data_IF_850964650050
#
_entry.id   IF_850964650050
#
_cell.length_a   1.000
_cell.length_b   1.000
_cell.length_c   1.000
_cell.angle_alpha   90.00
_cell.angle_beta   90.00
_cell.angle_gamma   90.00
#
_symmetry.space_group_name_H-M   'P 1'
#
loop_
_entity.id
_entity.type
_entity.pdbx_description
1 polymer ?
#
# COMPACT_ATOMS: atom_id res chain seq x y z
N UNK A 1 -46.40 28.60 58.70
CA UNK A 1 -45.57 27.47 58.56
C UNK A 1 -45.35 27.26 56.91
N UNK A 2 -44.06 28.02 56.65
CA UNK A 2 -43.82 27.89 54.93
C UNK A 2 -42.49 27.17 54.50
N UNK A 3 -43.05 25.88 54.14
CA UNK A 3 -42.02 24.55 53.87
C UNK A 3 -41.53 24.70 52.52
N UNK A 4 -40.35 25.18 52.56
CA UNK A 4 -38.77 24.86 51.24
C UNK A 4 -38.79 24.15 50.61
N UNK A 5 -39.30 23.36 49.69
CA UNK A 5 -39.09 22.04 48.60
C UNK A 5 -37.95 22.68 48.12
N UNK A 6 -36.42 22.29 48.53
CA UNK A 6 -35.25 22.27 47.62
C UNK A 6 -35.32 21.36 46.74
N UNK A 7 -35.59 21.27 45.57
CA UNK A 7 -35.44 20.20 44.34
C UNK A 7 -33.71 20.22 43.99
N UNK A 8 -33.43 19.26 44.49
CA UNK A 8 -31.88 18.99 44.19
C UNK A 8 -32.35 18.50 42.68
N UNK A 9 -31.66 19.53 41.52
CA UNK A 9 -31.43 18.99 40.15
C UNK A 9 -30.27 18.02 40.37
N UNK A 10 -30.25 16.65 40.32
CA UNK A 10 -28.86 15.96 39.55
C UNK A 10 -28.78 15.68 38.30
N UNK A 11 -27.60 16.73 37.66
CA UNK A 11 -27.15 16.77 36.59
C UNK A 11 -26.92 14.70 35.97
N UNK A 12 -27.26 14.02 35.34
CA UNK A 12 -26.47 13.06 35.03
C UNK A 12 -25.74 13.72 33.87
N UNK A 13 -24.46 13.75 34.45
CA UNK A 13 -23.35 13.63 33.39
C UNK A 13 -23.10 12.17 32.41
N UNK A 14 -24.02 12.15 31.01
CA UNK A 14 -23.88 10.97 30.17
C UNK A 14 -22.55 11.15 29.58
N UNK A 15 -21.29 10.65 30.55
CA UNK A 15 -19.84 10.04 30.07
C UNK A 15 -20.24 9.22 28.90
N UNK A 16 -20.42 9.87 27.45
CA UNK A 16 -20.25 9.02 26.33
C UNK A 16 -18.94 8.62 26.56
N UNK A 17 -18.73 7.14 26.90
CA UNK A 17 -17.76 6.10 26.66
C UNK A 17 -17.13 6.35 24.77
N UNK A 18 -16.59 7.15 24.47
CA UNK A 18 -15.65 6.66 23.36
C UNK A 18 -15.78 5.61 22.51
N UNK A 19 -16.56 4.79 22.39
CA UNK A 19 -16.34 3.30 21.98
C UNK A 19 -14.93 3.31 21.23
N UNK A 20 -14.14 2.44 22.14
CA UNK A 20 -12.74 1.79 21.47
C UNK A 20 -13.17 1.21 20.13
N UNK A 21 -12.60 1.07 19.11
CA UNK A 21 -12.31 0.73 17.42
C UNK A 21 -11.02 0.54 16.87
N UNK A 22 -11.69 -0.93 16.79
CA UNK A 22 -10.64 -1.93 16.26
C UNK A 22 -10.88 -1.81 14.46
N UNK A 23 -9.22 -1.96 13.96
CA UNK A 23 -9.18 -1.99 12.56
C UNK A 23 -8.93 -3.15 12.22
N UNK A 24 -8.95 -3.67 11.17
CA UNK A 24 -7.81 -4.98 10.82
C UNK A 24 -7.28 -4.80 9.66
N UNK A 25 -5.64 -4.76 9.65
CA UNK A 25 -5.42 -4.36 8.26
C UNK A 25 -4.52 -5.90 7.65
N UNK A 26 -4.23 -6.19 6.51
CA UNK A 26 -3.59 -7.02 5.96
C UNK A 26 -2.65 -6.69 5.05
N UNK A 27 -1.53 -7.01 5.03
CA UNK A 27 -0.29 -6.75 4.36
C UNK A 27 1.19 -8.31 3.83
N UNK A 28 1.31 -8.10 2.86
CA UNK A 28 2.71 -9.23 2.52
C UNK A 28 3.79 -8.88 3.33
N UNK A 29 4.72 -9.71 3.00
CA UNK A 29 6.15 -9.23 3.19
C UNK A 29 6.57 -8.58 4.65
N UNK A 30 5.74 -9.45 5.19
CA UNK A 30 6.70 -9.26 6.97
C UNK A 30 8.19 -8.88 6.94
N UNK A 31 8.87 -9.69 6.33
CA UNK A 31 10.59 -9.52 6.29
C UNK A 31 10.93 -7.99 6.02
N UNK A 32 9.77 -7.22 5.12
CA UNK A 32 10.17 -6.15 4.51
C UNK A 32 9.61 -5.13 5.93
N UNK A 33 8.02 -5.13 5.93
CA UNK A 33 7.45 -4.20 6.49
C UNK A 33 7.25 -4.09 7.76
N UNK A 34 7.73 -4.90 8.56
CA UNK A 34 7.13 -4.86 10.30
C UNK A 34 7.71 -3.87 11.18
N UNK A 35 9.15 -3.64 10.61
CA UNK A 35 9.86 -2.50 11.02
C UNK A 35 9.12 -1.03 11.21
N UNK A 36 8.72 -0.96 10.03
CA UNK A 36 8.37 0.09 9.45
C UNK A 36 6.97 0.43 9.88
N UNK A 37 5.64 -0.91 10.05
CA UNK A 37 4.55 -0.69 10.54
C UNK A 37 4.65 -0.02 12.15
N UNK A 38 5.35 -1.27 12.83
CA UNK A 38 5.82 -1.04 13.91
C UNK A 38 5.70 0.68 14.45
N UNK A 39 7.47 1.07 14.03
CA UNK A 39 7.11 2.90 13.94
C UNK A 39 6.24 3.69 13.64
N UNK A 40 5.18 3.27 12.86
CA UNK A 40 3.87 3.78 12.29
C UNK A 40 2.86 3.85 13.67
N UNK A 41 2.53 2.50 13.96
CA UNK A 41 1.50 2.40 14.65
C UNK A 41 1.80 2.69 16.39
N UNK A 42 3.36 3.06 16.41
CA UNK A 42 3.73 4.31 17.69
C UNK A 42 3.67 5.19 18.06
N UNK A 43 3.34 6.07 16.76
CA UNK A 43 2.87 7.24 16.27
C UNK A 43 1.19 7.36 16.29
N UNK A 44 0.93 6.50 15.15
CA UNK A 44 -0.71 6.76 15.22
C UNK A 44 -1.12 6.56 16.32
N UNK A 45 -0.99 5.48 17.41
CA UNK A 45 -1.49 5.66 19.11
C UNK A 45 -1.53 6.94 19.43
N UNK A 46 -0.13 7.23 19.67
CA UNK A 46 -0.63 8.43 20.32
C UNK A 46 -1.73 9.64 19.87
N UNK A 47 -1.56 9.83 18.31
CA UNK A 47 -2.91 10.87 18.00
C UNK A 47 -4.14 9.93 18.09
N UNK A 48 -4.33 8.75 17.94
CA UNK A 48 -5.56 7.91 17.94
C UNK A 48 -5.40 7.05 19.02
N UNK A 49 -5.50 7.22 20.61
CA UNK A 49 -5.51 6.65 21.57
C UNK A 49 -6.49 5.14 21.91
N UNK A 50 -8.05 5.67 20.77
CA UNK A 50 -9.16 5.01 21.06
C UNK A 50 -9.73 4.20 19.64
N UNK A 51 -8.14 4.42 18.88
CA UNK A 51 -7.95 2.91 17.82
C UNK A 51 -7.05 1.81 18.10
N UNK A 52 -7.70 0.72 18.09
CA UNK A 52 -6.76 -0.08 18.03
C UNK A 52 -6.97 -1.14 16.35
N UNK A 53 -5.22 -0.95 15.98
CA UNK A 53 -4.75 -1.73 14.70
C UNK A 53 -4.52 -2.93 14.93
N UNK A 54 -5.23 -3.72 14.38
CA UNK A 54 -4.89 -5.67 14.55
C UNK A 54 -4.32 -5.93 13.22
N UNK A 55 -2.95 -6.14 13.15
CA UNK A 55 -2.61 -7.01 11.57
C UNK A 55 -3.13 -8.26 11.52
N UNK A 56 -3.40 -8.74 10.59
CA UNK A 56 -3.95 -10.27 10.66
C UNK A 56 -2.22 -11.39 10.57
N UNK A 57 -2.62 -12.03 10.27
CA UNK A 57 -1.49 -12.71 9.15
C UNK A 57 -1.01 -12.28 8.36
N UNK A 58 0.34 -12.13 7.75
CA UNK A 58 0.78 -11.96 7.07
C UNK A 58 0.99 -12.16 5.52
N UNK A 59 0.38 -12.32 4.24
CA UNK A 59 0.39 -12.60 3.02
C UNK A 59 1.63 -12.95 2.69
N UNK A 60 1.91 -14.45 1.45
CA UNK A 60 3.72 -14.44 1.37
C UNK A 60 3.95 -13.54 0.60
N UNK A 61 3.17 -13.03 -0.79
CA UNK A 61 3.56 -11.78 -1.58
C UNK A 61 1.99 -11.12 -1.66
N UNK A 62 2.17 -10.31 -3.14
CA UNK A 62 1.10 -9.74 -4.07
C UNK A 62 0.19 -10.66 -4.39
N UNK A 63 0.83 -11.46 -5.15
CA UNK A 63 -0.06 -12.56 -5.68
C UNK A 63 -1.02 -13.24 -4.81
N UNK A 64 -0.61 -13.78 -3.52
CA UNK A 64 -1.38 -14.40 -1.96
C UNK A 64 -2.11 -13.56 -1.77
N UNK A 65 -2.12 -12.23 -1.34
CA UNK A 65 -2.72 -10.84 -0.63
C UNK A 65 -3.67 -10.76 -1.62
N UNK A 66 -4.08 -10.86 -3.19
CA UNK A 66 -4.97 -11.13 -4.18
C UNK A 66 -5.85 -12.01 -3.77
N UNK A 67 -5.24 -13.56 -3.93
CA UNK A 67 -6.32 -14.88 -4.04
C UNK A 67 -6.81 -14.77 -2.40
N UNK A 68 -6.29 -14.05 -1.44
CA UNK A 68 -6.92 -14.50 -0.03
C UNK A 68 -7.89 -13.21 0.24
N UNK A 69 -7.63 -12.24 -0.41
CA UNK A 69 -8.84 -11.02 0.16
C UNK A 69 -9.59 -11.31 -1.18
N UNK A 70 -9.80 -12.11 -2.26
CA UNK A 70 -10.85 -12.72 -3.37
C UNK A 70 -11.36 -13.73 -2.32
N UNK A 71 -11.31 -14.79 -1.63
CA UNK A 71 -11.66 -15.49 -0.87
C UNK A 71 -12.19 -14.98 0.54
N UNK A 72 -12.00 -14.18 0.71
CA UNK A 72 -12.18 -13.45 2.06
C UNK A 72 -13.56 -12.26 1.64
N UNK A 73 -13.66 -11.97 0.46
CA UNK A 73 -15.13 -11.19 -0.28
C UNK A 73 -16.04 -11.93 -0.37
N UNK A 74 -15.92 -13.56 -0.72
CA UNK A 74 -16.81 -14.19 -0.34
C UNK A 74 -17.39 -14.28 0.48
N UNK A 75 -16.64 -15.00 1.81
CA UNK A 75 -17.11 -15.14 2.94
C UNK A 75 -17.53 -14.04 3.77
N UNK A 76 -17.59 -13.22 3.21
CA UNK A 76 -17.87 -11.54 3.66
C UNK A 76 -16.69 -11.83 5.34
N UNK A 77 -15.84 -11.59 5.27
CA UNK A 77 -14.58 -11.66 6.26
C UNK A 77 -13.16 -11.00 6.19
N UNK A 78 -13.86 -10.00 4.92
CA UNK A 78 -12.42 -9.01 4.59
C UNK A 78 -12.07 -7.91 5.75
N UNK A 79 -10.39 -7.62 5.78
CA UNK A 79 -9.99 -6.97 6.26
C UNK A 79 -10.58 -5.59 6.12
N UNK A 80 -10.87 -4.83 6.97
CA UNK A 80 -10.76 -3.13 6.77
C UNK A 80 -9.60 -1.97 5.59
N UNK A 81 -8.56 -2.88 5.95
CA UNK A 81 -7.63 -2.28 5.01
C UNK A 81 -6.57 -3.33 4.26
N UNK A 82 -6.37 -3.13 3.13
CA UNK A 82 -5.14 -4.52 2.84
C UNK A 82 -4.10 -3.77 1.83
N UNK A 83 -2.83 -4.35 1.71
CA UNK A 83 -1.64 -3.58 1.09
C UNK A 83 -2.35 -4.56 -0.26
N UNK A 84 -1.91 -4.07 -1.07
CA UNK A 84 -2.15 -5.04 -2.53
C UNK A 84 -0.84 -4.57 -3.85
N UNK A 85 -0.65 -5.45 -4.58
CA UNK A 85 0.30 -4.81 -5.41
C UNK A 85 -0.56 -3.74 -6.59
N UNK A 86 0.24 -3.08 -7.48
CA UNK A 86 -0.23 -1.82 -8.30
C UNK A 86 -1.02 -2.37 -9.23
N UNK A 87 -0.52 -3.84 -9.69
CA UNK A 87 -1.20 -4.48 -10.83
C UNK A 87 -2.79 -5.18 -10.64
N UNK A 88 -2.97 -5.42 -9.44
CA UNK A 88 -3.99 -6.06 -9.13
C UNK A 88 -5.28 -5.21 -8.64
N UNK A 89 -5.20 -3.69 -8.21
CA UNK A 89 -6.02 -3.31 -7.59
C UNK A 89 -7.22 -2.82 -9.01
N UNK A 90 -7.54 -3.53 -9.91
CA UNK A 90 -8.37 -3.41 -11.07
C UNK A 90 -9.49 -4.12 -10.71
N UNK A 91 -9.09 -5.39 -10.26
CA UNK A 91 -10.18 -6.64 -9.92
C UNK A 91 -10.95 -6.42 -8.75
N UNK A 92 -10.04 -5.52 -7.59
CA UNK A 92 -10.79 -5.29 -6.56
C UNK A 92 -12.40 -4.28 -6.57
N UNK A 93 -11.45 -3.29 -7.13
CA UNK A 93 -12.72 -2.01 -8.26
C UNK A 93 -13.55 -2.40 -8.93
N UNK A 94 -13.24 -3.42 -9.60
CA UNK A 94 -14.34 -4.24 -10.80
C UNK A 94 -15.43 -5.25 -9.43
N UNK A 95 -14.50 -6.13 -8.42
CA UNK A 95 -15.47 -6.61 -7.81
C UNK A 95 -16.25 -5.93 -7.01
N UNK A 96 -16.44 -4.20 -6.69
CA UNK A 96 -16.75 -3.71 -5.92
C UNK A 96 -16.57 -3.95 -4.03
N UNK A 97 -15.32 -5.04 -4.13
CA UNK A 97 -13.83 -4.90 -3.08
C UNK A 97 -13.44 -3.33 -2.41
N UNK A 98 -12.89 -2.59 -3.45
CA UNK A 98 -12.32 -1.77 -3.14
C UNK A 98 -13.22 -0.38 -3.29
N UNK A 99 -13.23 0.32 -2.00
CA UNK A 99 -13.99 1.72 -1.68
C UNK A 99 -13.48 2.94 -2.22
N UNK A 100 -14.13 3.51 -2.85
CA UNK A 100 -13.69 4.86 -3.92
C UNK A 100 -13.44 5.63 -2.07
N UNK A 101 -11.95 6.21 -2.38
CA UNK A 101 -11.33 7.15 -1.33
C UNK A 101 -11.56 8.69 -1.65
N UNK A 102 -11.85 9.00 -2.30
CA UNK A 102 -12.86 10.73 -2.56
C UNK A 102 -13.60 11.14 -1.37
N UNK A 103 -14.40 10.67 -0.64
CA UNK A 103 -15.07 10.99 0.42
C UNK A 103 -14.21 11.76 1.24
N UNK A 104 -13.08 10.71 1.68
CA UNK A 104 -12.33 10.83 2.74
C UNK A 104 -11.11 11.70 2.50
N UNK A 105 -10.75 11.82 1.09
CA UNK A 105 -9.22 12.89 0.40
C UNK A 105 -10.07 14.28 0.58
N UNK A 106 -11.48 14.46 0.54
CA UNK A 106 -11.93 15.53 0.31
C UNK A 106 -12.16 16.10 1.91
N UNK A 107 -12.29 15.79 3.02
CA UNK A 107 -11.97 15.56 4.29
C UNK A 107 -10.51 16.14 4.91
N UNK A 108 -9.62 15.99 4.20
CA UNK A 108 -8.42 15.94 4.36
C UNK A 108 -7.63 17.36 4.18
N UNK A 109 -7.70 18.28 4.57
CA UNK A 109 -6.94 19.88 4.97
C UNK A 109 -6.13 20.02 4.65
N UNK A 110 -5.09 18.72 4.39
CA UNK A 110 -3.86 19.00 3.98
C UNK A 110 -2.90 17.91 2.81
N UNK A 111 -4.26 17.35 2.14
CA UNK A 111 -4.23 15.60 1.51
C UNK A 111 -2.83 16.42 0.39
N UNK A 112 -2.86 17.29 -0.09
CA UNK A 112 -1.80 18.05 -1.67
C UNK A 112 -0.51 18.11 -0.84
N UNK A 113 -0.47 18.66 0.19
CA UNK A 113 0.57 19.40 1.25
C UNK A 113 1.80 17.82 2.05
N UNK A 114 0.51 16.97 2.22
CA UNK A 114 1.27 15.48 2.51
C UNK A 114 2.21 14.71 1.69
N UNK A 115 1.84 15.37 0.61
CA UNK A 115 3.32 14.87 -0.56
C UNK A 115 2.88 13.64 -1.50
N UNK A 116 1.48 13.50 -1.16
CA UNK A 116 1.01 12.60 -2.52
C UNK A 116 1.34 12.98 -3.51
N UNK A 117 2.21 12.05 -4.28
CA UNK A 117 2.92 13.10 -6.08
C UNK A 117 1.64 12.62 -6.74
N UNK A 118 1.21 13.23 -7.61
CA UNK A 118 -0.07 13.34 -8.73
C UNK A 118 0.36 11.84 -9.91
N UNK A 119 1.13 11.44 -10.05
CA UNK A 119 1.50 10.25 -11.09
C UNK A 119 1.52 9.19 -10.32
N UNK A 120 1.54 9.06 -8.72
CA UNK A 120 1.16 7.84 -8.14
C UNK A 120 0.02 7.65 -7.51
N UNK A 121 -0.79 8.68 -6.98
CA UNK A 121 -2.07 8.62 -6.99
C UNK A 121 -3.06 8.08 -8.37
N UNK A 122 -2.51 8.33 -9.63
CA UNK A 122 -2.88 7.77 -10.68
C UNK A 122 -2.89 6.27 -11.19
N UNK A 123 -2.17 5.85 -10.14
CA UNK A 123 -1.77 4.20 -10.46
C UNK A 123 -3.07 3.39 -9.87
N UNK A 124 -3.43 4.14 -8.30
CA UNK A 124 -4.55 3.97 -7.30
C UNK A 124 -5.89 4.46 -8.32
N UNK A 125 -6.32 4.53 -9.26
CA UNK A 125 -7.05 5.66 -8.87
C UNK A 125 -7.75 4.92 -10.62
N UNK A 126 -9.06 4.69 -10.44
CA UNK A 126 -10.18 3.65 -11.69
C UNK A 126 -11.11 4.58 -12.03
N UNK A 127 -11.54 4.63 -13.00
CA UNK A 127 -13.18 5.45 -13.72
C UNK A 127 -13.24 6.54 -13.15
N UNK A 128 -12.13 7.60 -13.19
CA UNK A 128 -11.69 8.43 -12.50
C UNK A 128 -11.52 8.93 -10.74
N UNK A 129 -11.88 8.22 -9.81
CA UNK A 129 -11.99 8.48 -8.36
C UNK A 129 -10.47 7.31 -8.16
N UNK A 130 -10.03 7.50 -7.19
CA UNK A 130 -9.12 7.24 -6.08
C UNK A 130 -9.35 6.10 -5.61
N UNK A 131 -8.98 4.39 -5.47
CA UNK A 131 -9.62 3.76 -4.76
C UNK A 131 -8.24 2.87 -3.68
N UNK A 132 -7.20 3.40 -4.16
CA UNK A 132 -5.55 3.22 -3.04
C UNK A 132 -4.91 3.94 -2.92
N UNK A 133 -4.04 4.53 -2.11
CA UNK A 133 -2.97 5.11 -2.11
C UNK A 133 -1.81 4.79 -1.84
N UNK A 134 -0.79 5.41 -2.07
CA UNK A 134 0.52 4.53 -2.60
C UNK A 134 0.90 4.26 -0.94
N UNK A 135 1.28 3.56 -1.01
CA UNK A 135 2.29 3.14 0.56
C UNK A 135 3.90 2.93 0.19
N UNK A 136 4.37 2.27 -1.00
CA UNK A 136 5.55 2.10 -1.40
C UNK A 136 5.54 1.58 -3.14
N UNK A 137 7.01 2.41 -3.64
CA UNK A 137 6.93 1.95 -5.14
C UNK A 137 8.29 1.56 -5.34
N UNK A 138 8.53 0.61 -5.90
CA UNK A 138 9.74 0.24 -6.57
C UNK A 138 9.63 0.18 -7.98
N UNK A 139 10.93 0.67 -8.74
CA UNK A 139 10.71 0.87 -10.09
C UNK A 139 11.74 -0.03 -10.68
N UNK A 140 11.65 -1.09 -11.52
CA UNK A 140 12.84 -1.53 -12.56
C UNK A 140 14.14 -0.55 -12.12
N UNK A 141 14.95 -1.41 -12.62
CA UNK A 141 16.58 -0.68 -12.89
C UNK A 141 17.06 -1.90 -12.87
N UNK A 142 18.16 -0.92 -14.45
CA UNK A 142 19.07 -2.40 -14.95
C UNK A 142 20.63 -2.15 -14.15
N UNK A 143 20.85 -3.52 -13.99
CA UNK A 143 21.88 -3.62 -13.26
C UNK A 143 22.67 -4.34 -14.08
N UNK A 144 24.19 -3.78 -14.61
CA UNK A 144 25.32 -3.99 -15.73
C UNK A 144 26.35 -4.56 -15.34
N UNK A 145 26.85 -5.83 -15.79
CA UNK A 145 28.11 -6.29 -15.30
C UNK A 145 29.07 -4.99 -16.45
N UNK A 146 29.85 -4.60 -15.87
CA UNK A 146 30.91 -3.48 -16.95
C UNK A 146 31.67 -4.63 -17.59
N UNK A 147 32.07 -5.89 -16.54
CA UNK A 147 33.37 -6.18 -16.79
C UNK A 147 32.90 -6.94 -18.61
N UNK A 148 31.81 -8.18 -18.28
CA UNK A 148 31.38 -8.87 -18.88
C UNK A 148 31.03 -7.77 -20.38
N UNK A 149 30.29 -6.61 -20.13
CA UNK A 149 30.25 -5.27 -21.49
C UNK A 149 31.66 -5.11 -21.90
N UNK A 150 31.93 -4.91 -21.48
CA UNK A 150 34.06 -4.36 -22.26
C UNK A 150 34.41 -5.64 -22.50
N UNK A 151 33.95 -7.08 -21.95
CA UNK A 151 34.66 -7.89 -23.19
C UNK A 151 34.01 -8.54 -24.09
N UNK A 152 32.98 -7.97 -24.20
CA UNK A 152 32.40 -8.03 -25.40
C UNK A 152 32.09 -7.05 -26.34
N UNK A 153 33.05 -5.71 -26.32
CA UNK A 153 33.06 -4.47 -26.94
C UNK A 153 32.18 -3.69 -26.57
N UNK A 154 31.41 -3.12 -25.64
CA UNK A 154 30.14 -2.60 -25.24
C UNK A 154 30.72 -1.58 -24.48
N UNK A 155 30.50 -0.06 -25.30
CA UNK A 155 31.45 0.87 -24.57
C UNK A 155 30.70 1.49 -24.10
N UNK A 156 29.09 1.98 -24.20
CA UNK A 156 28.15 2.64 -23.75
C UNK A 156 27.06 1.71 -23.50
N UNK A 157 26.29 2.33 -22.26
CA UNK A 157 24.84 1.62 -21.66
C UNK A 157 24.00 2.10 -22.19
N UNK A 158 22.89 0.76 -23.00
CA UNK A 158 21.91 0.89 -24.06
C UNK A 158 20.76 2.09 -23.04
N UNK A 159 19.84 2.62 -24.23
CA UNK A 159 19.25 3.91 -23.64
C UNK A 159 17.31 3.30 -24.12
N UNK A 160 17.41 2.84 -24.86
CA UNK A 160 16.59 1.84 -25.27
C UNK A 160 16.57 0.65 -25.58
N UNK A 161 15.38 -0.50 -25.37
CA UNK A 161 15.10 -1.48 -25.74
C UNK A 161 15.91 -2.12 -27.28
N UNK A 162 15.65 -1.21 -28.41
CA UNK A 162 17.01 -1.69 -29.33
C UNK A 162 18.08 -1.91 -29.03
N UNK A 163 18.85 -0.90 -28.16
CA UNK A 163 20.47 -1.28 -28.04
C UNK A 163 20.33 -2.42 -26.65
N UNK A 164 19.64 -2.17 -26.06
CA UNK A 164 19.53 -3.83 -24.99
C UNK A 164 19.83 -4.92 -26.04
N UNK A 165 18.75 -4.98 -26.96
CA UNK A 165 18.69 -6.37 -27.45
C UNK A 165 20.28 -6.49 -28.32
N UNK A 166 20.38 -5.38 -29.14
CA UNK A 166 22.08 -5.47 -29.40
C UNK A 166 23.23 -5.66 -28.74
N UNK A 167 22.88 -5.11 -27.48
CA UNK A 167 23.98 -5.81 -26.35
C UNK A 167 23.70 -7.15 -26.24
N UNK A 168 22.66 -7.08 -25.58
CA UNK A 168 22.20 -8.86 -25.93
C UNK A 168 23.46 -9.36 -26.60
N UNK A 169 22.68 -9.58 -27.75
CA UNK A 169 23.45 -9.99 -29.07
C UNK A 169 25.12 -10.40 -29.13
N UNK A 170 25.71 -8.94 -28.50
CA UNK A 170 27.07 -8.70 -28.91
C UNK A 170 27.66 -9.47 -27.41
N UNK A 171 26.98 -9.46 -26.54
CA UNK A 171 27.17 -10.55 -25.49
C UNK A 171 27.13 -11.94 -25.38
N UNK A 172 25.95 -12.20 -26.49
CA UNK A 172 25.89 -13.66 -26.58
C UNK A 172 27.09 -14.29 -27.73
N UNK A 173 27.38 -13.31 -28.75
CA UNK A 173 28.54 -13.65 -29.71
C UNK A 173 30.05 -13.58 -28.74
N UNK A 174 30.19 -13.08 -27.73
CA UNK A 174 31.25 -13.06 -26.69
C UNK A 174 31.45 -14.34 -26.12
N UNK A 175 30.47 -15.27 -25.94
CA UNK A 175 30.45 -16.42 -25.60
C UNK A 175 29.38 -17.00 -23.67
N UNK A 176 28.40 -15.26 -23.79
CA UNK A 176 27.67 -15.24 -22.10
C UNK A 176 26.50 -16.03 -22.77
N UNK A 177 25.97 -16.85 -22.49
CA UNK A 177 24.75 -17.79 -22.79
C UNK A 177 23.73 -17.48 -22.11
N UNK A 178 23.53 -16.43 -21.02
CA UNK A 178 22.49 -15.95 -20.61
C UNK A 178 22.63 -14.41 -20.34
N UNK A 179 22.76 -13.41 -21.57
CA UNK A 179 23.10 -11.96 -21.21
C UNK A 179 22.20 -11.10 -20.71
N UNK A 180 21.18 -11.63 -20.44
CA UNK A 180 20.01 -10.95 -19.76
C UNK A 180 19.63 -11.81 -18.76
N UNK A 181 19.28 -11.24 -17.65
CA UNK A 181 18.21 -12.20 -16.68
C UNK A 181 17.22 -10.70 -16.25
N UNK A 182 15.74 -11.49 -16.06
CA UNK A 182 14.65 -10.53 -16.06
C UNK A 182 13.96 -11.08 -14.32
N UNK A 183 13.84 -10.16 -13.65
CA UNK A 183 13.31 -11.06 -12.38
C UNK A 183 12.30 -9.74 -11.43
N UNK A 184 11.32 -10.72 -11.22
CA UNK A 184 10.18 -9.86 -10.80
C UNK A 184 10.00 -10.30 -9.30
#
# INVERSE_FOLDING_TARGET
MKRLLSIFAAGMLTATSAQAVEIEVGYPYAHLFDTTYTKIMANFKKDHPNITVKFRATYDDYEDATQVVLREAVSNSLPDVTMQGLNRQAIFVEKGIAKSLEPYIAKEANFEKDGYHKSMLELGTFNGKVHGLPFSVSLPVGYYNMDLMKKAGVSKLPTNWTEVIDTCKKLRAGGIKNPIFWGW
#
